data_IF_669663930934
#
_entry.id   IF_669663930934
#
_cell.length_a   1.000
_cell.length_b   1.000
_cell.length_c   1.000
_cell.angle_alpha   90.00
_cell.angle_beta   90.00
_cell.angle_gamma   90.00
#
_symmetry.space_group_name_H-M   'P 1'
#
loop_
_entity.id
_entity.type
_entity.pdbx_description
1 polymer ?
#
# COMPACT_ATOMS: atom_id res chain seq x y z
N UNK A 1 1.43 18.98 8.01
CA UNK A 1 2.00 17.97 6.93
C UNK A 1 0.23 18.01 5.97
N UNK A 2 0.78 17.85 4.79
CA UNK A 2 -0.51 17.80 3.50
C UNK A 2 -0.86 16.70 3.30
N UNK A 3 -2.43 16.14 3.97
CA UNK A 3 -2.65 15.00 3.71
C UNK A 3 -3.14 14.62 2.48
N UNK A 4 -2.64 13.25 2.00
CA UNK A 4 -2.92 13.18 0.71
C UNK A 4 -4.29 12.24 0.57
N UNK A 5 -5.17 12.82 -0.30
CA UNK A 5 -6.80 11.80 -0.08
C UNK A 5 -7.04 10.83 -1.28
N UNK A 6 -7.56 9.87 -0.76
CA UNK A 6 -8.32 9.08 -2.12
C UNK A 6 -8.60 9.90 -3.04
N UNK A 7 -9.50 10.57 -3.00
CA UNK A 7 -10.10 11.06 -3.95
C UNK A 7 -8.93 12.31 -4.98
N UNK A 8 -8.11 12.82 -4.31
CA UNK A 8 -6.87 13.15 -5.07
C UNK A 8 -5.92 12.14 -6.13
N UNK A 9 -5.82 11.55 -5.17
CA UNK A 9 -5.22 10.31 -6.04
C UNK A 9 -5.64 9.50 -7.43
N UNK A 10 -7.08 10.00 -6.86
CA UNK A 10 -7.85 8.72 -8.55
C UNK A 10 -8.08 10.29 -9.62
N UNK A 11 -8.37 11.36 -9.02
CA UNK A 11 -7.86 12.32 -10.31
C UNK A 11 -6.75 12.00 -10.74
N UNK A 12 -5.88 12.49 -9.87
CA UNK A 12 -4.02 12.18 -11.10
C UNK A 12 -4.41 11.23 -11.42
N UNK A 13 -4.58 10.18 -10.78
CA UNK A 13 -4.17 9.11 -11.48
C UNK A 13 -5.10 9.00 -13.45
N UNK A 14 -6.69 9.19 -13.25
CA UNK A 14 -7.37 9.32 -14.24
C UNK A 14 -6.80 10.02 -15.46
N UNK A 15 -5.96 11.37 -14.77
CA UNK A 15 -5.63 12.64 -15.49
C UNK A 15 -4.19 11.67 -16.14
N UNK A 16 -3.25 11.38 -15.77
CA UNK A 16 -2.09 10.32 -16.47
C UNK A 16 -2.58 9.24 -17.21
N UNK A 17 -3.80 8.13 -17.26
CA UNK A 17 -4.18 7.31 -17.78
C UNK A 17 -4.80 7.65 -19.43
N UNK A 18 -5.48 8.77 -19.19
CA UNK A 18 -6.11 9.82 -20.04
C UNK A 18 -4.96 10.09 -20.64
N UNK A 19 -4.03 10.91 -20.53
CA UNK A 19 -2.88 11.16 -21.40
C UNK A 19 -2.49 10.43 -22.07
N UNK A 20 -1.79 9.02 -21.22
CA UNK A 20 -1.51 7.68 -22.05
C UNK A 20 -2.21 6.92 -23.24
N UNK A 21 -3.75 7.01 -22.70
CA UNK A 21 -4.22 6.39 -23.69
C UNK A 21 -4.83 7.11 -24.79
N UNK A 22 -4.70 8.21 -25.04
CA UNK A 22 -5.35 9.34 -26.14
C UNK A 22 -3.37 9.39 -26.81
N UNK A 23 -2.73 9.30 -26.18
CA UNK A 23 -1.56 9.75 -26.72
C UNK A 23 -0.25 8.99 -26.75
N UNK A 24 -0.08 8.01 -27.84
CA UNK A 24 1.06 6.88 -27.29
C UNK A 24 2.17 6.98 -27.09
N UNK A 25 2.46 7.98 -26.86
CA UNK A 25 4.07 8.72 -26.06
C UNK A 25 3.63 9.92 -25.32
N UNK A 26 2.40 10.12 -24.66
CA UNK A 26 2.05 11.06 -24.18
C UNK A 26 2.66 11.13 -22.80
N UNK A 27 2.82 10.13 -22.56
CA UNK A 27 3.75 9.97 -20.89
C UNK A 27 5.42 9.86 -20.98
N UNK A 28 6.34 10.67 -20.65
CA UNK A 28 7.64 10.15 -20.44
C UNK A 28 8.04 8.72 -19.21
N UNK A 29 9.25 8.23 -19.45
CA UNK A 29 9.49 6.88 -18.59
C UNK A 29 9.40 7.34 -17.35
N UNK A 30 9.71 8.53 -17.06
CA UNK A 30 9.07 9.34 -15.14
C UNK A 30 8.05 9.29 -14.84
N UNK A 31 7.14 9.92 -15.77
CA UNK A 31 5.79 9.67 -15.63
C UNK A 31 4.76 8.54 -15.51
N UNK A 32 5.87 7.31 -16.58
CA UNK A 32 5.22 6.27 -16.35
C UNK A 32 5.33 5.97 -15.29
N UNK A 33 6.75 5.46 -14.14
CA UNK A 33 6.92 5.56 -12.86
C UNK A 33 5.82 6.21 -12.15
N UNK A 34 5.96 7.43 -12.14
CA UNK A 34 5.06 8.03 -11.02
C UNK A 34 3.14 7.51 -11.33
N UNK A 35 3.31 7.74 -12.54
CA UNK A 35 1.43 6.58 -12.17
C UNK A 35 1.78 5.17 -11.51
N UNK A 36 2.74 4.03 -12.04
CA UNK A 36 2.53 3.17 -10.87
C UNK A 36 2.64 3.40 -9.58
N UNK A 37 3.47 4.42 -8.92
CA UNK A 37 3.61 4.71 -7.34
C UNK A 37 2.34 5.41 -7.15
N UNK A 38 1.28 6.19 -8.00
CA UNK A 38 0.03 6.80 -7.69
C UNK A 38 -0.81 5.84 -7.66
N UNK A 39 -1.01 4.63 -8.66
CA UNK A 39 -1.73 3.15 -8.10
C UNK A 39 -1.25 2.55 -6.70
N UNK A 40 0.02 2.46 -6.69
CA UNK A 40 0.20 1.64 -5.41
C UNK A 40 0.04 2.47 -4.10
N UNK A 41 0.02 3.91 -3.86
CA UNK A 41 -0.56 4.34 -3.12
C UNK A 41 -2.00 4.53 -2.97
N UNK A 42 -2.75 4.19 -3.82
CA UNK A 42 -4.19 4.48 -3.71
C UNK A 42 -4.54 2.93 -3.15
N UNK A 43 -3.59 1.83 -3.69
CA UNK A 43 -3.84 0.44 -3.02
C UNK A 43 -3.71 0.49 -1.76
N UNK A 44 -2.82 1.20 -1.26
CA UNK A 44 -2.48 0.76 0.21
C UNK A 44 -3.24 1.96 1.33
N UNK A 45 -3.89 2.87 0.58
CA UNK A 45 -5.16 3.25 1.14
C UNK A 45 -6.21 2.76 1.38
N UNK A 46 -6.61 1.80 -0.11
CA UNK A 46 -8.00 1.32 0.33
C UNK A 46 -7.21 -0.56 0.95
N UNK A 47 -6.11 -0.78 0.94
CA UNK A 47 -6.09 -2.11 1.56
C UNK A 47 -6.52 -1.89 2.98
N UNK A 48 -7.30 -3.06 2.82
CA UNK A 48 -7.70 -3.95 4.08
C UNK A 48 -6.58 -3.86 5.63
N UNK A 49 -6.45 -3.69 6.41
CA UNK A 49 -5.30 -3.91 7.35
C UNK A 49 -5.20 -5.37 7.73
N UNK A 50 -4.06 -6.32 7.27
CA UNK A 50 -3.97 -7.68 7.51
C UNK A 50 -4.18 -7.88 9.06
N UNK A 51 -5.18 -8.15 9.03
CA UNK A 51 -5.11 -8.83 10.78
C UNK A 51 -4.73 -10.41 10.39
N UNK A 52 -3.47 -10.29 11.45
CA UNK A 52 -2.80 -11.97 11.51
C UNK A 52 -3.93 -12.68 12.69
N UNK A 53 -4.92 -13.02 12.36
CA UNK A 53 -5.54 -13.95 12.34
C UNK A 53 -5.63 -15.58 12.75
N UNK A 54 -4.35 -16.14 12.46
CA UNK A 54 -4.35 -17.69 12.44
C UNK A 54 -3.63 -18.05 14.47
N UNK A 55 -4.69 -17.85 15.25
CA UNK A 55 -4.46 -18.77 15.88
C UNK A 55 -3.02 -19.72 16.55
N UNK A 56 -2.87 -20.27 15.55
CA UNK A 56 -1.54 -20.89 15.08
C UNK A 56 0.03 -20.32 15.46
N UNK A 57 -0.31 -18.83 14.61
CA UNK A 57 1.00 -18.06 14.89
C UNK A 57 1.49 -17.40 16.17
N UNK A 58 0.41 -16.79 16.95
CA UNK A 58 0.30 -16.45 17.91
C UNK A 58 1.10 -16.87 19.36
N UNK A 59 0.78 -18.73 19.17
CA UNK A 59 1.44 -19.48 20.17
C UNK A 59 3.08 -19.18 20.03
N UNK A 60 3.66 -18.42 19.07
CA UNK A 60 5.01 -18.35 19.49
C UNK A 60 5.46 -17.65 20.26
N UNK A 61 4.38 -16.26 19.98
CA UNK A 61 4.90 -15.07 21.00
C UNK A 61 4.47 -15.67 22.21
N UNK A 62 3.71 -15.89 22.47
CA UNK A 62 3.10 -16.34 24.08
C UNK A 62 4.23 -17.35 24.63
N UNK A 63 4.86 -18.50 23.84
CA UNK A 63 5.41 -19.62 24.31
C UNK A 63 6.62 -19.24 25.25
N UNK A 64 7.19 -17.73 23.70
CA UNK A 64 8.53 -17.02 23.95
C UNK A 64 8.53 -16.28 25.74
N UNK A 65 7.31 -15.95 25.63
CA UNK A 65 7.37 -15.03 27.12
C UNK A 65 6.86 -16.26 28.10
N UNK A 66 6.20 -16.80 27.76
CA UNK A 66 5.91 -17.98 29.13
C UNK A 66 7.36 -18.62 29.48
N UNK A 67 8.42 -19.37 28.27
CA UNK A 67 9.80 -19.55 28.86
C UNK A 67 10.87 -18.69 29.48
N UNK A 68 9.90 -17.05 29.11
CA UNK A 68 11.42 -16.06 29.76
C UNK A 68 10.63 -16.27 31.47
N UNK A 69 9.72 -16.25 31.59
CA UNK A 69 9.05 -16.39 33.05
C UNK A 69 9.04 -17.65 33.75
N UNK A 70 9.45 -18.51 33.57
CA UNK A 70 9.77 -19.88 33.99
C UNK A 70 11.73 -20.36 34.22
N UNK A 71 12.05 -19.36 33.46
CA UNK A 71 13.81 -19.32 33.77
C UNK A 71 14.60 -18.47 34.74
N UNK A 72 13.64 -17.76 36.02
CA UNK A 72 14.16 -16.09 36.68
C UNK A 72 13.39 -16.69 37.63
#
# INVERSE_FOLDING_TARGET
>A
MTTITKEWLQQTIAEFENTRDDIPFGLNDDDAKILIVLKRALAALTAEPVAWTDAEELRDFTYIRFLRNVHS
#
